data_IF_695376710313
#
_entry.id   IF_695376710313
#
_cell.length_a   1.000
_cell.length_b   1.000
_cell.length_c   1.000
_cell.angle_alpha   90.00
_cell.angle_beta   90.00
_cell.angle_gamma   90.00
#
_symmetry.space_group_name_H-M   'P 1'
#
loop_
_entity.id
_entity.type
_entity.pdbx_description
1 polymer ?
#
# COMPACT_ATOMS: atom_id res chain seq x y z
N UNK A 1 8.74 23.07 84.66
CA UNK A 1 8.36 24.23 83.51
C UNK A 1 9.45 25.05 83.39
N UNK A 2 10.19 25.43 82.28
CA UNK A 2 9.81 25.74 81.15
C UNK A 2 10.44 24.69 79.71
N UNK A 3 9.69 24.87 78.71
CA UNK A 3 9.72 25.48 77.37
C UNK A 3 11.45 24.92 76.73
N UNK A 4 11.80 24.06 76.04
CA UNK A 4 11.60 24.05 74.28
C UNK A 4 13.43 24.48 73.69
N UNK A 5 14.32 23.90 73.73
CA UNK A 5 14.98 24.31 72.19
C UNK A 5 15.64 22.87 71.37
N UNK A 6 14.95 22.34 70.34
CA UNK A 6 15.45 21.20 69.57
C UNK A 6 16.43 21.77 68.51
N UNK A 7 17.85 20.56 68.74
CA UNK A 7 18.59 21.00 68.20
C UNK A 7 18.93 20.84 66.77
N UNK A 8 18.65 21.84 65.75
CA UNK A 8 18.60 21.25 64.16
C UNK A 8 20.32 20.89 63.87
N UNK A 9 20.47 19.65 63.58
CA UNK A 9 21.75 18.81 63.17
C UNK A 9 22.51 19.78 61.38
N UNK A 10 22.99 19.87 61.06
CA UNK A 10 23.66 20.74 59.63
C UNK A 10 23.40 19.83 58.56
N UNK A 11 23.03 20.22 57.78
CA UNK A 11 22.94 20.15 56.41
C UNK A 11 23.80 19.53 55.65
N UNK A 12 24.27 17.96 55.29
CA UNK A 12 25.24 17.60 54.19
C UNK A 12 24.90 19.14 52.72
N UNK A 13 25.86 19.24 52.87
CA UNK A 13 25.99 20.23 51.58
C UNK A 13 26.35 18.51 50.42
N UNK A 14 25.24 18.53 49.16
CA UNK A 14 25.93 17.40 48.93
C UNK A 14 26.60 17.82 46.76
N UNK A 15 27.53 18.15 46.64
CA UNK A 15 28.10 18.74 45.67
C UNK A 15 27.49 18.40 44.48
N UNK A 16 26.48 18.77 43.74
CA UNK A 16 25.83 18.87 42.50
C UNK A 16 27.40 18.87 41.41
N UNK A 17 27.28 17.55 40.95
CA UNK A 17 28.35 17.17 40.15
C UNK A 17 27.29 18.07 38.63
N UNK A 18 27.53 18.89 37.82
CA UNK A 18 27.07 19.59 36.94
C UNK A 18 27.54 18.62 35.55
N UNK A 19 27.15 17.39 35.67
CA UNK A 19 26.72 16.48 33.94
C UNK A 19 26.32 17.52 33.29
N UNK A 20 26.51 18.10 32.32
CA UNK A 20 26.37 18.35 31.03
C UNK A 20 25.34 17.04 30.28
N UNK A 21 24.48 17.34 29.91
CA UNK A 21 23.49 15.84 29.57
C UNK A 21 24.18 16.04 27.86
N UNK A 22 25.00 14.89 28.03
CA UNK A 22 25.26 14.26 26.44
C UNK A 22 24.75 14.76 25.22
N UNK A 23 24.40 15.07 24.33
CA UNK A 23 23.56 15.29 23.49
C UNK A 23 23.27 13.95 23.20
N UNK A 24 21.42 14.11 23.46
CA UNK A 24 20.82 12.98 22.67
C UNK A 24 21.61 12.35 21.42
N UNK A 25 21.95 11.48 20.86
CA UNK A 25 21.76 10.75 19.39
C UNK A 25 20.68 10.86 19.55
N UNK A 26 19.59 11.53 18.56
CA UNK A 26 17.95 11.14 17.57
C UNK A 26 18.86 10.37 16.98
N UNK A 27 18.14 9.30 17.69
CA UNK A 27 18.39 7.54 16.70
C UNK A 27 17.14 7.96 15.32
N UNK A 28 17.63 8.18 14.64
CA UNK A 28 16.95 8.76 12.88
C UNK A 28 16.11 7.51 12.79
N UNK A 29 14.85 7.37 13.61
CA UNK A 29 13.86 6.50 13.50
C UNK A 29 13.36 6.29 12.19
N UNK A 30 13.55 7.22 11.28
CA UNK A 30 13.04 7.28 10.03
C UNK A 30 13.93 6.10 9.35
N UNK A 31 15.12 6.07 8.97
CA UNK A 31 16.37 5.46 8.38
C UNK A 31 15.95 4.32 8.34
N UNK A 32 15.78 3.64 9.53
CA UNK A 32 15.04 2.20 9.99
C UNK A 32 13.83 1.65 9.43
N UNK A 33 12.87 2.15 9.03
CA UNK A 33 11.59 2.20 8.75
C UNK A 33 11.56 1.93 6.55
N UNK A 34 12.83 2.59 6.32
CA UNK A 34 13.36 2.40 5.10
C UNK A 34 13.51 0.26 4.65
N UNK A 35 12.75 -0.04 5.60
CA UNK A 35 13.07 -1.59 4.55
C UNK A 35 12.51 -1.88 3.31
N UNK A 36 13.50 -1.95 2.33
CA UNK A 36 12.84 -1.81 1.42
C UNK A 36 11.71 -2.36 0.66
N UNK A 37 10.93 -1.60 0.52
CA UNK A 37 9.63 -1.80 0.49
C UNK A 37 9.52 -2.92 -1.19
N UNK A 38 9.35 -3.71 -0.75
CA UNK A 38 9.14 -5.21 -2.19
C UNK A 38 8.43 -4.89 -2.84
N UNK A 39 8.56 -5.19 -4.19
CA UNK A 39 8.03 -4.62 -5.26
C UNK A 39 8.06 -5.45 -6.40
N UNK A 40 7.18 -5.98 -7.04
CA UNK A 40 7.19 -6.32 -8.78
C UNK A 40 7.80 -5.23 -9.44
N UNK A 41 8.83 -5.80 -10.23
CA UNK A 41 9.00 -4.94 -11.31
C UNK A 41 8.07 -5.11 -12.64
N UNK A 42 8.02 -4.19 -13.60
CA UNK A 42 6.53 -4.60 -14.96
C UNK A 42 6.84 -6.01 -16.00
N UNK A 43 8.10 -6.29 -15.59
CA UNK A 43 8.01 -7.58 -16.67
C UNK A 43 7.85 -8.93 -15.41
N UNK A 44 8.02 -8.80 -13.69
CA UNK A 44 7.90 -9.81 -12.81
C UNK A 44 6.49 -9.73 -13.13
N UNK A 45 5.81 -8.42 -12.81
CA UNK A 45 4.22 -8.36 -13.40
C UNK A 45 3.50 -8.93 -13.95
N UNK A 46 3.86 -8.84 -15.49
CA UNK A 46 3.50 -9.16 -16.73
C UNK A 46 3.43 -10.68 -16.20
N UNK A 47 4.72 -11.61 -15.94
CA UNK A 47 4.59 -12.71 -15.96
C UNK A 47 3.76 -13.23 -15.03
N UNK A 48 3.70 -12.83 -14.01
CA UNK A 48 2.53 -13.08 -12.72
C UNK A 48 1.34 -12.81 -13.44
N UNK A 49 0.66 -11.70 -14.03
CA UNK A 49 -0.84 -11.84 -14.77
C UNK A 49 -0.82 -12.83 -15.97
N UNK A 50 0.47 -13.46 -16.69
CA UNK A 50 0.36 -14.46 -17.88
C UNK A 50 0.29 -15.59 -16.82
N UNK A 51 0.63 -16.27 -15.93
CA UNK A 51 0.89 -17.38 -14.74
C UNK A 51 -1.05 -17.49 -14.32
N UNK A 52 -1.81 -16.66 -14.41
CA UNK A 52 -2.95 -16.65 -13.98
C UNK A 52 -4.14 -16.73 -15.10
N UNK A 53 -4.90 -18.04 -15.01
CA UNK A 53 -5.88 -18.92 -16.02
C UNK A 53 -7.10 -18.82 -15.72
N UNK A 54 -7.20 -19.24 -14.18
CA UNK A 54 -8.88 -19.05 -13.56
C UNK A 54 -9.08 -18.03 -13.60
N UNK A 55 -10.07 -17.62 -14.23
CA UNK A 55 -11.21 -16.08 -14.54
C UNK A 55 -11.09 -15.54 -13.47
N UNK A 56 -11.58 -15.96 -12.01
CA UNK A 56 -11.61 -15.54 -11.37
C UNK A 56 -10.62 -14.49 -10.34
N UNK A 57 -9.70 -15.78 -10.45
CA UNK A 57 -8.27 -15.29 -9.58
C UNK A 57 -7.91 -14.20 -10.61
N UNK A 58 -7.86 -14.09 -11.95
CA UNK A 58 -7.57 -13.20 -12.99
C UNK A 58 -7.96 -12.00 -12.61
N UNK A 59 -9.15 -11.77 -12.39
CA UNK A 59 -10.28 -10.51 -11.95
C UNK A 59 -10.06 -10.06 -10.68
N UNK A 60 -9.58 -10.63 -9.58
CA UNK A 60 -9.03 -10.76 -8.58
C UNK A 60 -8.08 -9.76 -8.18
N UNK A 61 -6.76 -10.24 -9.35
CA UNK A 61 -5.45 -10.01 -9.59
C UNK A 61 -5.36 -8.57 -10.02
N UNK A 62 -6.34 -8.60 -11.19
CA UNK A 62 -6.24 -7.22 -11.66
C UNK A 62 -6.91 -5.89 -11.00
N UNK A 63 -8.19 -6.43 -10.51
CA UNK A 63 -8.61 -5.35 -9.80
C UNK A 63 -7.59 -4.47 -8.13
N UNK A 64 -7.19 -5.63 -7.73
CA UNK A 64 -6.24 -5.51 -6.48
C UNK A 64 -4.99 -4.71 -6.66
N UNK A 65 -4.53 -4.97 -8.02
CA UNK A 65 -3.17 -4.36 -8.09
C UNK A 65 -3.55 -2.95 -9.28
N UNK A 66 -4.51 -2.71 -9.82
CA UNK A 66 -5.09 -1.22 -10.93
C UNK A 66 -5.94 -0.33 -9.62
N UNK A 67 -6.25 -0.87 -8.53
CA UNK A 67 -7.02 0.08 -7.73
C UNK A 67 -5.94 -0.03 -6.32
N UNK A 68 -4.76 -0.70 -6.23
CA UNK A 68 -4.11 -0.79 -5.04
C UNK A 68 -5.21 -0.89 -3.97
N UNK A 69 -5.40 -1.86 -3.76
CA UNK A 69 -6.80 -2.68 -3.00
C UNK A 69 -5.82 -3.28 -1.68
N UNK A 70 -6.04 -3.16 -0.74
CA UNK A 70 -5.31 -4.37 0.36
C UNK A 70 -6.13 -5.71 -0.19
N UNK A 71 -5.94 -6.98 0.62
CA UNK A 71 -6.15 -8.28 0.12
C UNK A 71 -7.28 -8.09 1.05
N UNK A 72 -7.94 -7.39 2.39
CA UNK A 72 -8.88 -7.32 2.66
C UNK A 72 -9.68 -6.50 2.16
N UNK A 73 -9.29 -6.22 1.62
CA UNK A 73 -10.73 -4.55 0.55
C UNK A 73 -11.51 -5.37 -0.56
N UNK A 74 -10.55 -6.47 -1.18
CA UNK A 74 -10.70 -7.19 -2.17
C UNK A 74 -12.22 -8.39 -1.61
N UNK A 75 -12.44 -8.74 -0.70
CA UNK A 75 -13.44 -9.35 -0.14
C UNK A 75 -14.38 -8.96 0.29
N UNK A 76 -14.59 -7.68 0.02
CA UNK A 76 -15.46 -6.38 0.44
C UNK A 76 -16.43 -6.45 -0.72
N UNK A 77 -15.73 -6.40 -1.83
CA UNK A 77 -16.38 -5.97 -3.09
C UNK A 77 -17.92 -7.03 -3.30
N UNK A 78 -18.55 -6.11 -4.12
CA UNK A 78 -20.15 -6.91 -4.30
C UNK A 78 -20.36 -6.84 -5.38
N UNK A 79 -21.14 -7.75 -6.21
CA UNK A 79 -21.70 -7.09 -7.69
C UNK A 79 -22.27 -6.10 -7.92
N UNK A 80 -22.78 -5.00 -7.02
CA UNK A 80 -23.51 -3.97 -6.80
C UNK A 80 -23.14 -2.81 -6.87
N UNK A 81 -21.10 -2.72 -6.94
CA UNK A 81 -20.74 -2.20 -6.45
C UNK A 81 -19.88 -1.63 -8.13
N UNK A 82 -20.62 -2.81 -9.04
CA UNK A 82 -19.46 -2.89 -10.77
C UNK A 82 -20.62 -2.26 -11.33
N UNK A 83 -20.85 -1.10 -12.22
CA UNK A 83 -21.06 -0.53 -13.04
C UNK A 83 -20.35 -0.87 -14.66
N UNK A 84 -20.24 -1.95 -14.95
CA UNK A 84 -19.86 -2.40 -16.26
C UNK A 84 -20.75 -1.51 -17.66
N UNK A 85 -21.64 -1.04 -17.63
CA UNK A 85 -21.80 0.02 -18.80
C UNK A 85 -20.81 0.77 -18.63
N UNK A 86 -21.13 2.04 -17.26
CA UNK A 86 -20.20 3.22 -17.62
C UNK A 86 -18.53 2.59 -17.34
N UNK A 87 -18.42 1.60 -16.88
CA UNK A 87 -16.91 0.79 -16.73
C UNK A 87 -16.66 1.80 -15.50
N UNK A 88 -17.23 1.64 -14.28
CA UNK A 88 -17.06 2.01 -12.79
C UNK A 88 -17.08 1.30 -11.71
N UNK A 89 -16.61 1.08 -10.75
CA UNK A 89 -16.23 0.37 -10.25
C UNK A 89 -16.48 0.98 -8.82
N UNK A 90 -17.17 0.85 -7.52
CA UNK A 90 -17.27 1.44 -5.81
C UNK A 90 -16.63 0.93 -5.25
N UNK A 91 -15.28 1.31 -4.44
CA UNK A 91 -14.34 0.59 -3.56
C UNK A 91 -14.42 0.89 -2.33
N UNK A 92 -14.98 -0.08 -1.69
CA UNK A 92 -15.55 0.16 -0.20
C UNK A 92 -14.16 0.55 0.55
N UNK A 93 -13.08 1.17 1.11
CA UNK A 93 -11.89 0.80 1.79
C UNK A 93 -12.04 0.93 3.01
N UNK A 94 -10.83 0.06 3.54
CA UNK A 94 -11.22 0.16 5.62
C UNK A 94 -10.96 1.35 6.24
N UNK A 95 -11.22 1.08 7.01
CA UNK A 95 -10.93 2.75 7.99
C UNK A 95 -9.53 3.27 8.19
N UNK A 96 -9.56 4.64 8.14
CA UNK A 96 -8.36 5.16 7.69
C UNK A 96 -7.99 5.21 6.30
N UNK A 97 -8.76 4.66 5.49
CA UNK A 97 -8.85 5.17 3.92
C UNK A 97 -10.09 5.64 3.59
N UNK A 98 -10.02 6.16 2.50
CA UNK A 98 -11.00 6.84 1.51
C UNK A 98 -11.42 6.10 0.20
N UNK A 99 -13.05 5.44 0.50
CA UNK A 99 -13.53 5.30 -0.55
C UNK A 99 -13.58 5.98 -1.46
N UNK A 100 -14.05 5.32 -2.57
CA UNK A 100 -14.52 6.09 -3.85
C UNK A 100 -14.85 5.52 -5.76
N UNK A 101 -14.98 6.16 -5.96
CA UNK A 101 -15.93 5.67 -7.40
C UNK A 101 -14.31 5.51 -8.23
N UNK A 102 -13.86 4.17 -9.09
CA UNK A 102 -12.73 4.35 -9.67
C UNK A 102 -13.11 3.62 -11.40
N UNK A 103 -12.57 4.24 -12.49
CA UNK A 103 -12.87 3.93 -13.98
C UNK A 103 -12.05 2.27 -14.13
N UNK A 104 -12.96 1.45 -14.24
CA UNK A 104 -12.58 0.20 -14.60
C UNK A 104 -11.62 0.62 -16.33
N UNK A 105 -10.66 -0.63 -16.40
CA UNK A 105 -10.31 -0.13 -17.34
C UNK A 105 -10.65 -1.29 -18.62
N UNK A 106 -10.30 -1.62 -20.21
CA UNK A 106 -10.63 -2.47 -20.54
C UNK A 106 -10.52 -4.29 -20.95
N UNK A 107 -9.26 -4.27 -19.72
CA UNK A 107 -8.76 -5.70 -19.63
C UNK A 107 -9.61 -6.03 -18.33
N UNK A 108 -9.52 -5.03 -17.00
CA UNK A 108 -10.43 -5.19 -16.21
C UNK A 108 -11.75 -5.56 -16.56
N UNK A 109 -12.86 -4.71 -17.18
CA UNK A 109 -14.34 -4.88 -17.50
C UNK A 109 -13.92 -6.46 -17.83
N UNK A 110 -12.87 -6.89 -19.13
CA UNK A 110 -13.13 -8.07 -19.78
C UNK A 110 -13.16 -9.19 -18.65
N UNK A 111 -12.26 -9.36 -18.00
CA UNK A 111 -11.98 -10.28 -17.13
C UNK A 111 -13.40 -10.17 -15.36
N UNK A 112 -13.99 -9.12 -15.40
CA UNK A 112 -14.66 -8.71 -14.80
C UNK A 112 -16.01 -9.97 -15.58
N UNK A 113 -15.83 -9.53 -16.82
CA UNK A 113 -17.34 -10.16 -17.23
C UNK A 113 -17.37 -11.41 -17.66
N UNK A 114 -15.78 -12.04 -17.77
CA UNK A 114 -15.07 -13.21 -18.37
C UNK A 114 -16.15 -14.61 -16.82
N UNK A 115 -15.57 -14.12 -15.24
CA UNK A 115 -15.97 -14.15 -14.17
C UNK A 115 -17.06 -14.25 -13.97
N UNK A 116 -17.97 -13.23 -14.15
CA UNK A 116 -19.00 -13.00 -13.83
C UNK A 116 -20.28 -13.92 -14.81
N UNK A 117 -19.44 -14.79 -16.02
CA UNK A 117 -20.22 -15.21 -17.06
C UNK A 117 -20.03 -16.65 -16.31
N UNK A 118 -19.24 -17.42 -15.75
CA UNK A 118 -18.46 -18.77 -15.73
C UNK A 118 -18.80 -18.71 -14.10
N UNK A 119 -19.16 -17.78 -13.10
CA UNK A 119 -19.54 -17.83 -12.01
C UNK A 119 -21.11 -18.74 -11.49
N UNK A 120 -21.16 -19.56 -10.97
CA UNK A 120 -22.26 -20.54 -10.50
C UNK A 120 -22.69 -20.41 -9.23
N UNK A 121 -23.23 -19.12 -9.09
CA UNK A 121 -23.59 -18.54 -7.43
C UNK A 121 -24.63 -16.85 -7.66
N UNK A 122 -25.42 -17.55 -7.20
CA UNK A 122 -26.27 -15.86 -6.95
C UNK A 122 -25.78 -14.84 -5.94
N UNK A 123 -25.00 -15.49 -5.13
CA UNK A 123 -23.94 -14.55 -3.88
C UNK A 123 -23.96 -12.82 -4.18
N UNK A 124 -24.73 -12.03 -3.40
CA UNK A 124 -23.48 -10.32 -3.90
C UNK A 124 -22.22 -10.22 -3.55
N UNK A 125 -21.92 -10.87 -2.86
CA UNK A 125 -20.40 -10.76 -3.04
C UNK A 125 -19.47 -10.90 -4.26
N UNK A 126 -18.78 -10.34 -4.75
CA UNK A 126 -18.19 -10.98 -5.96
C UNK A 126 -16.89 -11.43 -6.20
N UNK A 127 -16.28 -12.10 -5.20
CA UNK A 127 -15.76 -12.93 -5.00
C UNK A 127 -15.94 -14.21 -3.80
N UNK A 128 -16.95 -14.96 -3.94
CA UNK A 128 -17.16 -16.09 -2.92
C UNK A 128 -16.28 -16.96 -2.53
N UNK A 129 -15.45 -17.42 -1.56
CA UNK A 129 -15.18 -18.95 -1.27
C UNK A 129 -16.14 -19.69 -1.32
N UNK A 130 -15.86 -21.09 -1.55
CA UNK A 130 -16.56 -22.27 -1.93
C UNK A 130 -17.47 -22.30 -1.09
N UNK A 131 -17.21 -22.19 0.12
CA UNK A 131 -18.32 -22.25 1.59
C UNK A 131 -19.38 -20.53 1.19
N UNK A 132 -19.09 -19.61 0.09
CA UNK A 132 -20.70 -18.72 0.22
C UNK A 132 -19.84 -17.94 0.70
N UNK A 133 -19.25 -17.23 1.51
CA UNK A 133 -18.10 -16.46 2.43
C UNK A 133 -17.44 -15.75 1.48
N UNK A 134 -17.15 -14.29 1.97
CA UNK A 134 -15.88 -13.30 1.01
C UNK A 134 -14.37 -14.41 1.24
N UNK A 135 -13.65 -14.07 0.08
CA UNK A 135 -12.25 -14.86 -0.01
C UNK A 135 -11.54 -14.10 0.97
N UNK A 136 -11.08 -14.72 1.65
CA UNK A 136 -10.42 -14.65 3.03
C UNK A 136 -8.66 -14.15 2.05
N UNK A 137 -8.13 -12.93 3.07
CA UNK A 137 -6.71 -12.49 3.10
C UNK A 137 -5.47 -13.62 3.03
N UNK A 138 -5.98 -14.47 4.10
CA UNK A 138 -5.28 -15.67 3.47
C UNK A 138 -5.09 -16.70 2.34
N UNK A 139 -6.29 -16.72 1.91
CA UNK A 139 -6.28 -17.28 0.81
C UNK A 139 -5.74 -16.66 -0.29
N UNK A 140 -5.85 -15.18 -0.64
CA UNK A 140 -5.02 -14.45 -1.79
C UNK A 140 -4.07 -14.63 -1.09
N UNK A 141 -3.47 -14.74 -0.25
CA UNK A 141 -2.19 -14.74 -0.27
C UNK A 141 -1.13 -16.41 -0.26
N UNK A 142 -2.05 -17.46 -0.45
CA UNK A 142 -2.03 -18.77 -0.89
C UNK A 142 -2.07 -18.29 -2.50
N UNK A 143 -2.83 -17.94 -3.06
CA UNK A 143 -3.21 -18.04 -4.60
C UNK A 143 -1.71 -17.10 -5.06
N UNK A 144 -1.63 -15.83 -4.16
CA UNK A 144 -0.55 -15.17 -5.06
C UNK A 144 0.89 -15.96 -4.54
N UNK A 145 1.43 -16.83 -3.85
CA UNK A 145 2.33 -17.86 -3.57
C UNK A 145 2.27 -18.55 -4.59
N UNK A 146 1.14 -19.48 -5.37
CA UNK A 146 1.30 -20.70 -6.16
C UNK A 146 1.62 -19.59 -7.50
N UNK A 147 0.92 -18.87 -7.84
CA UNK A 147 0.73 -17.86 -9.13
C UNK A 147 2.63 -17.19 -9.33
N UNK A 148 2.63 -16.55 -7.96
CA UNK A 148 4.34 -16.11 -8.57
C UNK A 148 5.37 -16.97 -8.44
N UNK A 149 5.00 -18.24 -7.84
CA UNK A 149 5.93 -19.63 -8.12
C UNK A 149 6.25 -19.99 -9.49
N UNK A 150 4.78 -19.79 -10.27
CA UNK A 150 4.63 -20.38 -11.64
C UNK A 150 5.46 -19.44 -12.32
N UNK A 151 5.50 -18.05 -11.64
CA UNK A 151 5.77 -16.84 -12.51
C UNK A 151 7.20 -16.61 -12.46
N UNK A 152 8.18 -17.33 -11.75
CA UNK A 152 9.33 -17.12 -10.95
C UNK A 152 9.87 -15.96 -10.44
N UNK A 153 8.83 -15.31 -9.89
CA UNK A 153 9.03 -14.17 -8.82
C UNK A 153 9.28 -14.50 -7.90
N UNK A 154 10.54 -13.84 -6.97
CA UNK A 154 11.22 -13.39 -5.83
C UNK A 154 10.54 -14.13 -4.59
N UNK A 155 11.18 -15.12 -4.05
CA UNK A 155 9.78 -15.53 -3.10
C UNK A 155 9.60 -14.59 -1.65
N UNK A 156 10.45 -13.96 -1.49
CA UNK A 156 10.30 -13.12 -0.63
C UNK A 156 9.69 -11.36 -1.46
N UNK A 157 9.20 -11.95 -2.48
CA UNK A 157 8.16 -11.10 -2.76
C UNK A 157 6.29 -11.45 -3.13
N UNK A 158 6.63 -12.34 -2.73
CA UNK A 158 5.49 -13.67 -3.17
C UNK A 158 4.30 -13.72 -1.96
N UNK A 159 3.70 -12.27 -1.78
CA UNK A 159 2.59 -11.48 -0.59
C UNK A 159 1.67 -10.98 -1.16
N UNK A 160 0.33 -10.73 -1.16
CA UNK A 160 -0.40 -10.66 -1.88
C UNK A 160 -0.52 -8.62 -1.88
N UNK A 161 -0.12 -8.24 -0.49
CA UNK A 161 -0.15 -6.60 -0.49
C UNK A 161 1.28 -6.24 -1.40
N UNK A 162 2.00 -6.88 -1.97
CA UNK A 162 2.94 -6.53 -2.93
C UNK A 162 2.72 -5.66 -4.36
N UNK A 163 1.06 -5.91 -4.68
CA UNK A 163 0.53 -5.60 -5.93
C UNK A 163 0.44 -4.14 -5.79
N UNK A 164 -0.46 -3.82 -4.34
CA UNK A 164 -0.23 -2.41 -4.18
C UNK A 164 0.86 -1.67 -4.35
N UNK A 165 1.89 -2.31 -3.76
CA UNK A 165 2.89 -1.69 -3.30
C UNK A 165 3.66 -1.51 -4.95
N UNK A 166 3.54 -2.41 -5.53
CA UNK A 166 3.99 -2.52 -7.27
C UNK A 166 2.92 -1.51 -8.45
N UNK A 167 1.95 -1.81 -8.00
CA UNK A 167 1.16 -0.38 -8.67
C UNK A 167 1.45 1.02 -7.90
N UNK A 168 1.82 1.39 -6.64
CA UNK A 168 2.30 2.68 -6.11
C UNK A 168 3.77 3.02 -6.85
N UNK A 169 4.83 2.06 -7.16
CA UNK A 169 5.63 2.88 -7.50
C UNK A 169 5.64 2.67 -8.77
N UNK A 170 4.81 1.92 -9.83
CA UNK A 170 4.65 2.11 -11.30
C UNK A 170 3.96 3.73 -11.73
N UNK A 171 3.07 3.82 -10.76
CA UNK A 171 2.19 5.17 -11.23
C UNK A 171 3.51 6.11 -11.04
N UNK A 172 4.16 5.96 -9.96
CA UNK A 172 5.07 7.09 -9.94
C UNK A 172 6.20 7.16 -10.65
N UNK A 173 6.62 6.21 -10.99
CA UNK A 173 7.90 6.05 -12.16
C UNK A 173 7.46 6.07 -13.53
N UNK A 174 6.06 5.89 -13.91
CA UNK A 174 4.81 6.62 -15.09
C UNK A 174 5.19 8.20 -14.74
N UNK A 175 5.81 8.53 -14.17
CA UNK A 175 5.35 10.44 -13.76
C UNK A 175 4.19 10.69 -13.00
N UNK A 176 3.31 9.79 -12.16
CA UNK A 176 2.30 10.51 -11.84
C UNK A 176 2.56 11.42 -10.56
N UNK A 177 1.78 12.16 -10.35
CA UNK A 177 2.09 13.19 -9.22
C UNK A 177 1.53 12.37 -8.04
N UNK A 178 1.95 12.83 -6.75
CA UNK A 178 2.35 12.13 -5.11
C UNK A 178 0.69 12.44 -4.63
N UNK A 179 0.30 13.67 -5.05
CA UNK A 179 -1.15 13.23 -4.41
C UNK A 179 -2.18 12.85 -5.45
N UNK A 180 -1.95 12.53 -6.76
CA UNK A 180 -2.72 12.28 -7.79
C UNK A 180 -2.74 10.43 -7.19
N UNK A 181 -1.42 9.78 -6.28
CA UNK A 181 -1.16 8.64 -6.28
C UNK A 181 -1.92 8.58 -4.50
N UNK A 182 -1.90 9.39 -3.89
CA UNK A 182 -2.89 9.24 -2.74
C UNK A 182 -4.18 9.43 -2.77
N UNK A 183 -4.74 9.61 -3.69
CA UNK A 183 -6.02 9.83 -3.57
C UNK A 183 -6.27 8.20 -4.44
N UNK A 184 -5.89 7.85 -5.22
CA UNK A 184 -5.65 6.76 -6.28
C UNK A 184 -5.93 5.86 -5.04
N UNK A 185 -4.67 5.31 -3.68
CA UNK A 185 -4.56 4.63 -3.06
C UNK A 185 -5.63 4.53 -2.03
N UNK A 186 -6.27 5.46 -1.91
CA UNK A 186 -7.21 6.07 -0.99
C UNK A 186 -6.55 6.43 0.78
N UNK A 187 -5.49 6.95 0.50
CA UNK A 187 -4.72 7.01 1.95
C UNK A 187 -5.06 8.21 2.58
N UNK A 188 -5.53 8.09 3.82
CA UNK A 188 -6.06 9.47 4.60
C UNK A 188 -4.72 10.54 4.98
N UNK A 189 -3.54 9.11 5.13
CA UNK A 189 -2.49 9.93 5.46
C UNK A 189 -1.45 9.74 4.28
N UNK A 190 -0.56 11.06 4.10
CA UNK A 190 0.25 10.99 2.93
C UNK A 190 1.45 10.29 3.21
N UNK A 191 1.90 10.02 4.30
CA UNK A 191 2.71 9.77 4.99
C UNK A 191 3.23 7.89 4.42
N UNK A 192 2.17 7.46 4.49
CA UNK A 192 1.28 6.09 3.31
C UNK A 192 2.18 6.22 1.69
N UNK A 193 2.11 7.05 1.46
CA UNK A 193 2.43 7.47 0.22
C UNK A 193 4.10 8.09 -0.11
N UNK A 194 3.97 8.81 0.64
CA UNK A 194 5.49 9.17 0.58
C UNK A 194 6.80 8.02 0.95
N UNK A 195 6.82 7.11 1.74
CA UNK A 195 7.30 5.92 1.58
C UNK A 195 7.85 5.31 -0.13
N UNK A 196 6.84 5.76 -0.95
CA UNK A 196 7.31 5.19 -2.43
C UNK A 196 8.26 6.04 -2.95
N UNK A 197 8.44 7.68 -2.82
CA UNK A 197 8.94 8.61 -3.37
C UNK A 197 10.69 7.79 -3.20
N UNK A 198 10.92 7.16 -1.98
CA UNK A 198 12.35 6.91 -1.91
C UNK A 198 12.97 5.85 -3.09
N UNK A 199 11.60 5.03 -3.97
CA UNK A 199 12.05 4.03 -4.67
C UNK A 199 11.80 4.20 -6.01
N UNK A 200 12.06 5.52 -6.38
CA UNK A 200 11.35 5.82 -7.90
C UNK A 200 13.00 6.10 -8.88
N UNK A 201 13.36 5.74 -8.96
CA UNK A 201 14.74 5.58 -10.21
C UNK A 201 14.97 6.69 -10.77
N UNK A 202 14.25 7.71 -11.10
CA UNK A 202 14.63 9.15 -11.89
C UNK A 202 15.27 10.13 -11.62
N UNK A 203 16.05 10.20 -12.29
CA UNK A 203 17.46 10.78 -12.06
C UNK A 203 17.00 12.10 -11.51
N UNK A 204 17.18 12.93 -10.40
CA UNK A 204 16.56 13.73 -9.97
C UNK A 204 16.92 15.24 -10.85
N UNK A 205 18.36 15.06 -11.96
CA UNK A 205 18.57 15.81 -12.38
C UNK A 205 17.93 15.39 -13.92
N UNK A 206 17.54 14.64 -14.62
CA UNK A 206 16.45 14.34 -15.47
C UNK A 206 15.12 15.45 -15.39
N UNK A 207 14.83 15.42 -14.37
CA UNK A 207 13.16 15.73 -13.83
C UNK A 207 13.77 17.32 -13.57
N UNK A 208 15.04 17.85 -13.02
CA UNK A 208 15.49 19.18 -13.15
C UNK A 208 15.50 19.67 -14.48
N UNK A 209 16.52 19.87 -15.22
CA UNK A 209 16.92 19.32 -16.57
C UNK A 209 15.45 20.21 -17.42
N UNK A 210 14.32 19.09 -17.32
CA UNK A 210 13.43 19.33 -17.72
C UNK A 210 12.40 20.46 -17.03
N UNK A 211 12.57 20.58 -15.93
CA UNK A 211 11.77 21.57 -15.14
C UNK A 211 12.16 23.09 -16.03
N UNK A 212 13.54 23.29 -15.44
CA UNK A 212 14.57 24.35 -15.90
C UNK A 212 14.45 24.65 -17.18
N UNK A 213 14.38 23.88 -18.17
CA UNK A 213 14.32 24.16 -19.58
C UNK A 213 12.64 24.56 -19.66
N UNK A 214 11.70 25.07 -19.27
CA UNK A 214 10.35 25.29 -18.91
C UNK A 214 10.38 27.14 -18.57
N UNK A 215 11.65 27.49 -17.81
CA UNK A 215 11.92 28.29 -17.04
C UNK A 215 12.88 29.80 -18.31
N UNK A 216 12.10 30.93 -18.35
CA UNK A 216 12.51 31.77 -18.91
C UNK A 216 14.17 31.72 -18.98
N UNK A 217 14.89 31.90 -19.45
CA UNK A 217 16.36 31.83 -19.33
C UNK A 217 16.70 33.43 -18.72
N UNK A 218 17.10 33.48 -17.84
CA UNK A 218 18.02 34.45 -17.26
C UNK A 218 19.01 35.70 -18.02
#
# INVERSE_FOLDING_TARGET
>A
MPVVAAKKKPAKANKRKTTTPKPAELKDTRARRSETIKFLTLDETRRLFASITDKRDKAIFLLAYRHGLRASEVGLLRVSDLDLKRLRVMLHRLKGSLSGEHPLQADEARALKAWLKSRDTDSPILFPSRRGLPISRQMLDVLMKGYGEEAAVPKDKRHFHVLKHSIATHLLDAGAELRFLQDWLGHSNIQNTVIYTALVSTSRETKARQYFLKLPRL
#
